data_IF_874188557820
#
_entry.id   IF_874188557820
#
_cell.length_a   1.000
_cell.length_b   1.000
_cell.length_c   1.000
_cell.angle_alpha   90.00
_cell.angle_beta   90.00
_cell.angle_gamma   90.00
#
_symmetry.space_group_name_H-M   'P 1'
#
loop_
_entity.id
_entity.type
_entity.pdbx_description
1 polymer ?
#
# COMPACT_ATOMS: atom_id res chain seq x y z
N UNK A 1 -22.90 5.08 -2.13
CA UNK A 1 -21.69 5.49 -1.51
C UNK A 1 -20.51 3.90 -1.57
N UNK A 2 -20.08 3.74 -2.68
CA UNK A 2 -19.49 2.54 -2.85
C UNK A 2 -18.51 3.46 -4.18
N UNK A 3 -17.28 3.84 -4.02
CA UNK A 3 -16.60 4.17 -4.58
C UNK A 3 -14.90 3.77 -4.46
N UNK A 4 -14.80 3.91 -2.76
CA UNK A 4 -12.96 3.89 -1.84
C UNK A 4 -12.08 2.85 -2.51
N UNK A 5 -12.44 1.66 -3.39
CA UNK A 5 -11.23 1.03 -3.55
C UNK A 5 -10.96 1.28 -4.93
N UNK A 6 -11.19 1.62 -5.83
CA UNK A 6 -10.81 1.91 -7.36
C UNK A 6 -10.17 3.10 -7.29
N UNK A 7 -10.23 4.40 -6.19
CA UNK A 7 -9.73 5.22 -5.86
C UNK A 7 -8.03 5.04 -5.40
N UNK A 8 -8.12 3.83 -4.08
CA UNK A 8 -7.10 3.64 -3.67
C UNK A 8 -6.35 2.50 -4.51
N UNK A 9 -7.04 1.92 -5.82
CA UNK A 9 -6.47 1.14 -6.60
C UNK A 9 -5.56 1.44 -7.39
N UNK A 10 -6.59 2.53 -7.90
CA UNK A 10 -5.61 3.97 -9.14
C UNK A 10 -4.40 4.43 -8.61
N UNK A 11 -4.72 4.49 -7.37
CA UNK A 11 -3.38 5.09 -6.07
C UNK A 11 -2.15 4.06 -6.09
N UNK A 12 -2.88 3.06 -6.13
CA UNK A 12 -1.49 1.84 -5.82
C UNK A 12 -0.68 1.72 -7.24
N UNK A 13 -1.37 1.64 -8.23
CA UNK A 13 -0.96 1.33 -9.32
C UNK A 13 -0.85 2.49 -9.90
N UNK A 14 -0.30 3.81 -9.64
CA UNK A 14 0.36 5.07 -10.18
C UNK A 14 1.85 4.72 -9.40
N UNK A 15 1.98 4.50 -8.17
CA UNK A 15 2.77 3.94 -7.26
C UNK A 15 4.19 2.93 -7.66
N UNK A 16 3.71 1.83 -8.52
CA UNK A 16 3.85 0.92 -9.32
C UNK A 16 3.35 -0.35 -7.94
N UNK A 17 3.07 -0.28 -7.48
CA UNK A 17 2.36 -1.69 -7.16
C UNK A 17 1.07 -2.09 -7.18
N UNK A 18 1.37 -3.43 -7.71
CA UNK A 18 0.61 -4.36 -8.83
C UNK A 18 -0.03 -5.33 -7.84
N UNK A 19 -1.49 -5.87 -8.06
CA UNK A 19 -2.21 -6.85 -7.82
C UNK A 19 -1.56 -8.10 -7.92
N UNK A 20 -0.34 -8.29 -8.91
CA UNK A 20 0.01 -9.87 -8.37
C UNK A 20 1.00 -9.82 -7.24
N UNK A 21 1.27 -8.76 -6.57
CA UNK A 21 1.25 -9.08 -5.34
C UNK A 21 0.36 -8.86 -4.21
N UNK A 22 0.08 -9.99 -3.13
CA UNK A 22 -0.72 -10.28 -2.08
C UNK A 22 -0.51 -8.90 -1.19
N UNK A 23 0.64 -7.65 -1.08
CA UNK A 23 0.84 -7.34 0.11
C UNK A 23 -0.11 -5.92 -1.15
N UNK A 24 -0.58 -6.10 -2.26
CA UNK A 24 -1.49 -4.59 -3.00
C UNK A 24 -2.77 -5.06 -1.94
N UNK A 25 -3.34 -5.91 -1.42
CA UNK A 25 -4.81 -5.86 -1.35
C UNK A 25 -4.55 -5.48 0.06
N UNK A 26 -3.57 -6.04 1.14
CA UNK A 26 -2.88 -5.50 2.26
C UNK A 26 -3.29 -4.31 2.38
N UNK A 27 -2.43 -3.51 1.32
CA UNK A 27 -2.19 -2.01 1.52
C UNK A 27 -3.59 -1.35 1.19
N UNK A 28 -4.42 -1.80 0.05
CA UNK A 28 -5.75 -1.45 0.07
C UNK A 28 -6.58 -1.48 1.17
N UNK A 29 -6.87 -2.45 2.36
CA UNK A 29 -7.52 -2.26 3.30
C UNK A 29 -6.84 -1.41 4.13
N UNK A 30 -5.51 -1.36 4.26
CA UNK A 30 -4.97 -0.76 5.24
C UNK A 30 -5.35 1.00 5.20
N UNK A 31 -5.39 1.09 3.66
CA UNK A 31 -5.64 2.41 3.46
C UNK A 31 -7.13 2.61 3.66
N UNK A 32 -7.70 2.24 3.24
CA UNK A 32 -9.49 1.81 3.46
C UNK A 32 -9.93 2.02 5.03
N UNK A 33 -9.17 1.29 5.84
CA UNK A 33 -9.23 1.28 7.63
C UNK A 33 -8.84 2.50 8.16
N UNK A 34 -7.98 3.03 7.28
CA UNK A 34 -7.42 4.29 7.63
C UNK A 34 -8.08 5.60 7.52
N UNK A 35 -8.88 5.64 6.15
CA UNK A 35 -9.93 6.37 5.60
C UNK A 35 -11.27 6.48 6.42
N UNK A 36 -11.86 5.64 7.09
CA UNK A 36 -12.61 5.29 8.09
C UNK A 36 -12.54 5.87 9.38
N UNK A 37 -11.32 5.36 9.60
CA UNK A 37 -10.75 5.95 11.13
C UNK A 37 -9.13 6.47 11.48
N UNK A 38 -8.78 7.58 11.05
CA UNK A 38 -7.62 8.02 11.15
C UNK A 38 -6.57 7.80 12.18
N UNK A 39 -7.09 7.74 12.92
CA UNK A 39 -6.65 7.59 14.46
C UNK A 39 -6.13 6.04 14.74
N UNK A 40 -6.06 5.07 13.65
CA UNK A 40 -5.58 3.84 13.40
C UNK A 40 -4.01 3.64 12.63
N UNK A 41 -3.88 4.93 12.65
CA UNK A 41 -2.33 5.39 12.16
C UNK A 41 -1.56 5.47 13.02
N UNK A 42 -2.15 5.82 14.73
CA UNK A 42 -1.04 5.39 15.94
C UNK A 42 -1.18 4.49 16.45
N UNK A 43 -1.68 3.35 15.88
CA UNK A 43 -1.92 1.76 16.59
C UNK A 43 -1.73 1.05 15.79
N UNK A 44 -0.78 1.17 14.28
CA UNK A 44 -1.14 0.36 13.31
C UNK A 44 -0.42 -1.21 13.66
N UNK A 45 0.56 -1.42 14.39
CA UNK A 45 0.76 -2.63 15.32
C UNK A 45 -0.41 -3.56 16.14
N UNK A 46 -1.14 -2.62 16.86
CA UNK A 46 -1.67 -3.23 17.77
C UNK A 46 -3.88 -3.02 16.99
N UNK A 47 -3.84 -2.17 16.31
CA UNK A 47 -5.15 -2.34 15.32
C UNK A 47 -5.17 -2.46 14.16
N UNK A 48 -4.45 -1.94 13.01
CA UNK A 48 -4.41 -2.15 11.71
C UNK A 48 -4.31 -3.68 11.16
N UNK A 49 -3.08 -3.50 11.57
CA UNK A 49 -2.16 -5.00 11.47
C UNK A 49 -3.26 -6.13 11.27
N UNK A 50 -3.46 -6.17 12.98
CA UNK A 50 -4.00 -7.36 12.90
C UNK A 50 -5.30 -7.53 12.84
N UNK A 51 -6.55 -6.25 12.19
CA UNK A 51 -7.42 -5.97 11.67
C UNK A 51 -7.15 -6.60 9.85
N UNK A 52 -6.48 -6.00 9.38
CA UNK A 52 -6.12 -6.49 8.42
C UNK A 52 -5.84 -8.27 8.34
N UNK A 53 -5.00 -8.56 9.44
CA UNK A 53 -4.44 -10.05 9.25
C UNK A 53 -5.76 -11.20 9.51
N UNK A 54 -7.07 -10.37 10.02
CA UNK A 54 -8.13 -11.15 10.41
C UNK A 54 -9.05 -11.25 9.42
N UNK A 55 -9.23 -10.05 8.08
CA UNK A 55 -9.70 -9.65 6.53
C UNK A 55 -9.24 -10.91 5.46
N UNK A 56 -7.80 -11.22 5.86
CA UNK A 56 -7.14 -11.69 5.25
C UNK A 56 -6.43 -13.41 5.37
N UNK A 57 -7.25 -13.63 6.52
CA UNK A 57 -6.71 -14.86 7.29
C UNK A 57 -5.22 -14.94 6.77
N UNK A 58 -4.51 -14.24 7.83
CA UNK A 58 -3.32 -14.64 7.58
C UNK A 58 -2.79 -13.83 9.27
N UNK A 59 -1.46 -13.68 8.84
CA UNK A 59 -0.66 -13.43 10.74
C UNK A 59 -0.35 -11.73 10.18
N UNK A 60 -0.15 -10.69 11.44
CA UNK A 60 0.17 -9.45 11.37
C UNK A 60 1.61 -9.20 11.01
N UNK A 61 2.32 -10.19 11.23
CA UNK A 61 3.85 -10.28 10.79
C UNK A 61 3.71 -10.57 9.40
N UNK A 62 2.80 -11.47 8.44
CA UNK A 62 3.04 -11.35 7.43
C UNK A 62 2.41 -10.12 6.95
N UNK A 63 1.27 -9.46 7.39
CA UNK A 63 1.13 -8.32 6.92
C UNK A 63 1.93 -7.00 6.83
N UNK A 64 2.74 -6.84 8.08
CA UNK A 64 3.98 -5.97 8.72
C UNK A 64 4.44 -6.26 7.04
N UNK A 65 5.07 -7.12 6.75
CA UNK A 65 6.00 -7.56 5.81
C UNK A 65 5.62 -7.15 4.53
N UNK A 66 4.21 -7.54 4.39
CA UNK A 66 4.04 -7.08 3.21
C UNK A 66 3.70 -5.66 2.65
N UNK A 67 3.35 -4.58 4.03
CA UNK A 67 2.96 -3.55 3.65
C UNK A 67 4.52 -3.27 3.66
N UNK A 68 5.56 -3.79 4.06
CA UNK A 68 7.10 -2.89 4.38
C UNK A 68 7.89 -3.03 2.74
N UNK A 69 7.23 -4.47 1.87
CA UNK A 69 7.74 -4.81 0.66
C UNK A 69 6.86 -3.88 -0.08
N UNK A 70 5.87 -3.34 -0.14
CA UNK A 70 4.94 -2.69 -1.15
C UNK A 70 5.62 -1.55 -0.73
N UNK A 71 5.90 -0.70 0.32
CA UNK A 71 6.69 0.09 0.59
C UNK A 71 7.90 0.51 -0.37
N UNK A 72 8.99 -0.39 0.00
CA UNK A 72 9.91 -0.47 -0.86
C UNK A 72 9.93 -0.81 -2.74
N UNK A 73 8.73 -1.51 -3.34
CA UNK A 73 8.85 -1.64 -4.50
C UNK A 73 8.22 0.37 -4.94
N UNK A 74 7.18 0.74 -3.98
CA UNK A 74 7.01 2.01 -4.34
C UNK A 74 8.36 2.94 -4.75
N UNK A 75 9.10 3.18 -3.54
CA UNK A 75 10.24 4.08 -3.75
C UNK A 75 11.36 3.47 -5.04
N UNK A 76 11.24 2.36 -5.32
CA UNK A 76 12.14 2.18 -6.58
C UNK A 76 11.37 2.27 -7.46
N UNK A 77 10.25 1.98 -8.13
CA UNK A 77 9.57 2.75 -9.31
C UNK A 77 9.36 4.16 -9.20
N UNK A 78 9.45 4.98 -8.33
CA UNK A 78 9.43 6.05 -8.64
C UNK A 78 11.30 6.75 -8.62
N UNK A 79 12.10 6.22 -8.33
CA UNK A 79 13.74 5.93 -8.71
C UNK A 79 14.09 5.44 -10.16
N UNK A 80 13.61 4.55 -10.72
CA UNK A 80 13.49 4.81 -11.98
C UNK A 80 12.75 5.77 -13.16
N UNK A 81 11.50 6.42 -12.51
CA UNK A 81 11.26 7.44 -13.13
C UNK A 81 11.77 8.73 -13.53
N UNK A 82 12.66 9.20 -12.43
CA UNK A 82 13.75 9.88 -12.09
C UNK A 82 14.77 9.88 -13.27
N UNK A 83 15.15 8.25 -13.97
CA UNK A 83 15.99 8.06 -14.96
C UNK A 83 15.65 9.14 -15.98
N UNK A 84 14.41 8.95 -16.43
CA UNK A 84 13.62 9.09 -17.69
C UNK A 84 13.63 11.11 -18.15
N UNK A 85 13.89 11.56 -16.97
CA UNK A 85 14.26 13.31 -17.30
C UNK A 85 15.39 13.75 -17.32
N UNK A 86 16.71 13.07 -17.26
CA UNK A 86 17.77 13.41 -17.44
C UNK A 86 18.08 12.96 -18.62
N UNK A 87 17.88 12.86 -20.03
CA UNK A 87 18.24 12.56 -20.95
C UNK A 87 18.14 13.47 -21.60
N UNK A 88 17.14 15.22 -21.68
CA UNK A 88 17.13 15.80 -22.71
C UNK A 88 17.16 17.39 -22.09
N UNK A 89 18.93 17.20 -21.61
CA UNK A 89 19.93 18.10 -21.63
C UNK A 89 20.95 17.98 -21.90
N UNK A 90 21.87 17.58 -22.93
CA UNK A 90 22.77 18.17 -23.84
C UNK A 90 22.61 18.04 -25.06
#
# INVERSE_FOLDING_TARGET
MQNDFSEIYDLLYSLGVTANYTGFFHMASAIALCREQPGRLLLVTKCLYPEVAKQYNTNWKAVERNIRTAQFLCILVQSLDVGALETKKM
#
